data_IF_306466809713
#
_entry.id   IF_306466809713
#
_cell.length_a   1.000
_cell.length_b   1.000
_cell.length_c   1.000
_cell.angle_alpha   90.00
_cell.angle_beta   90.00
_cell.angle_gamma   90.00
#
_symmetry.space_group_name_H-M   'P 1'
#
loop_
_entity.id
_entity.type
_entity.pdbx_description
1 polymer ?
#
# COMPACT_ATOMS: atom_id res chain seq x y z
N UNK A 1 11.28 15.84 -4.34
CA UNK A 1 12.00 14.62 -4.89
C UNK A 1 12.37 13.70 -3.62
N UNK A 2 12.47 12.47 -3.61
CA UNK A 2 13.23 11.79 -2.58
C UNK A 2 14.82 11.61 -2.54
N UNK A 3 15.18 12.35 -3.75
CA UNK A 3 16.94 12.07 -3.54
C UNK A 3 17.56 12.98 -2.65
N UNK A 4 18.72 12.38 -1.86
CA UNK A 4 19.52 12.82 -0.98
C UNK A 4 20.84 12.98 -1.21
N UNK A 5 22.06 13.64 -0.46
CA UNK A 5 23.18 14.37 -0.81
C UNK A 5 23.95 14.23 0.49
N UNK A 6 25.29 13.43 0.37
CA UNK A 6 25.79 13.21 1.52
C UNK A 6 27.42 14.10 0.78
N UNK A 7 27.64 15.37 1.79
CA UNK A 7 28.78 15.70 1.27
C UNK A 7 29.66 15.69 2.28
N UNK A 8 31.40 16.00 2.36
CA UNK A 8 32.36 15.89 3.01
C UNK A 8 32.87 17.21 2.90
N UNK A 9 32.95 18.00 4.00
CA UNK A 9 34.19 19.30 3.72
C UNK A 9 35.08 19.95 4.96
N UNK A 10 36.30 20.04 4.69
CA UNK A 10 37.23 20.16 5.76
C UNK A 10 37.08 21.64 5.86
N UNK A 11 37.10 22.33 6.08
CA UNK A 11 37.30 24.11 6.90
C UNK A 11 37.93 24.49 8.28
N UNK A 12 39.56 25.00 8.03
CA UNK A 12 40.28 25.76 9.31
C UNK A 12 40.10 24.29 10.44
N UNK A 13 40.19 23.21 9.86
CA UNK A 13 40.99 22.10 10.75
C UNK A 13 39.72 21.36 11.37
N UNK A 14 38.21 21.71 10.67
CA UNK A 14 36.93 20.96 11.20
C UNK A 14 36.58 20.03 10.13
N UNK A 15 36.11 19.05 10.88
CA UNK A 15 35.37 18.46 9.64
C UNK A 15 33.90 18.20 9.51
N UNK A 16 33.27 18.36 8.69
CA UNK A 16 31.92 18.33 8.51
C UNK A 16 31.32 17.63 7.40
N UNK A 17 30.22 16.85 7.99
CA UNK A 17 29.21 16.09 7.01
C UNK A 17 27.80 17.22 6.88
N UNK A 18 27.41 17.27 5.61
CA UNK A 18 26.51 17.97 5.29
C UNK A 18 25.22 16.84 4.64
N UNK A 19 24.48 16.62 5.02
CA UNK A 19 23.18 15.39 4.72
C UNK A 19 22.28 16.64 4.31
N UNK A 20 22.17 16.70 2.83
CA UNK A 20 20.89 17.28 2.61
C UNK A 20 19.96 16.24 1.79
N UNK A 21 18.36 16.21 2.29
CA UNK A 21 17.41 15.67 1.30
C UNK A 21 16.24 16.20 0.54
N UNK A 22 16.10 16.40 -0.87
CA UNK A 22 15.29 16.95 -1.32
C UNK A 22 13.73 17.34 -0.58
N UNK A 23 13.00 16.69 0.22
CA UNK A 23 12.22 16.64 1.59
C UNK A 23 12.67 16.27 2.72
N UNK A 24 11.28 16.52 3.46
CA UNK A 24 11.72 15.80 5.22
C UNK A 24 12.22 13.93 5.24
N UNK A 25 11.34 13.04 4.60
CA UNK A 25 11.55 12.48 4.50
C UNK A 25 13.24 11.52 3.56
N UNK A 26 13.45 12.48 3.10
CA UNK A 26 14.98 11.73 2.33
C UNK A 26 16.32 12.38 2.85
N UNK A 27 15.57 13.29 3.54
CA UNK A 27 16.65 13.08 4.71
C UNK A 27 17.01 12.27 5.40
N UNK A 28 15.75 11.90 6.14
CA UNK A 28 16.10 10.38 6.89
C UNK A 28 16.94 9.38 6.47
N UNK A 29 16.20 9.06 4.99
CA UNK A 29 17.41 8.27 3.91
C UNK A 29 18.50 8.78 4.34
N UNK A 30 19.12 10.14 3.51
CA UNK A 30 20.16 9.87 3.77
C UNK A 30 20.76 9.82 5.22
N UNK A 31 20.19 10.17 6.02
CA UNK A 31 21.28 9.72 7.86
C UNK A 31 20.99 7.82 7.73
N UNK A 32 19.86 7.27 7.37
CA UNK A 32 20.15 5.93 7.52
C UNK A 32 21.07 5.24 6.78
N UNK A 33 21.39 6.23 5.47
CA UNK A 33 21.98 5.91 4.30
C UNK A 33 23.49 5.93 4.52
N UNK A 34 24.00 7.00 5.50
CA UNK A 34 25.20 7.02 6.17
C UNK A 34 25.51 6.61 6.58
N UNK A 35 24.90 6.07 7.92
CA UNK A 35 25.53 4.67 8.82
C UNK A 35 25.33 3.14 8.36
N UNK A 36 24.76 2.77 7.18
CA UNK A 36 24.82 1.96 6.65
C UNK A 36 26.27 2.02 5.72
N UNK A 37 26.80 2.68 5.01
CA UNK A 37 27.43 3.42 4.46
C UNK A 37 29.23 3.26 5.05
N UNK A 38 29.32 4.04 6.33
CA UNK A 38 30.44 4.55 6.68
C UNK A 38 30.25 3.48 8.52
N UNK A 39 29.14 2.92 8.94
CA UNK A 39 29.29 2.22 10.45
C UNK A 39 29.22 1.08 10.19
N UNK A 40 28.60 0.52 9.15
CA UNK A 40 28.50 -1.00 9.18
C UNK A 40 26.92 -1.41 9.51
N UNK A 41 26.21 -0.41 9.95
CA UNK A 41 24.78 -0.32 10.19
C UNK A 41 23.83 -1.38 9.18
N UNK A 42 23.19 -2.17 9.92
CA UNK A 42 21.96 -3.33 8.85
C UNK A 42 20.09 -2.50 9.23
N UNK A 43 20.07 -2.23 8.75
CA UNK A 43 17.91 -2.44 9.71
C UNK A 43 17.16 -3.48 8.78
N UNK A 44 16.58 -4.26 9.74
CA UNK A 44 15.64 -5.49 9.29
C UNK A 44 14.68 -5.21 10.08
N UNK A 45 13.70 -5.86 9.57
CA UNK A 45 12.23 -5.26 10.15
C UNK A 45 12.08 -6.24 11.72
N UNK A 46 12.54 -7.54 11.00
CA UNK A 46 12.94 -8.23 12.89
C UNK A 46 14.25 -7.64 13.75
N UNK A 47 15.05 -6.87 13.62
CA UNK A 47 15.54 -6.15 14.33
C UNK A 47 16.94 -5.48 13.74
N UNK A 48 17.52 -4.69 13.94
CA UNK A 48 18.37 -3.70 13.51
C UNK A 48 20.07 -4.35 13.90
N UNK A 49 20.90 -4.58 12.77
CA UNK A 49 22.53 -4.43 13.45
C UNK A 49 23.29 -3.13 13.65
N UNK A 50 23.19 -2.25 14.97
CA UNK A 50 24.12 -1.23 15.19
C UNK A 50 25.62 -1.55 15.31
N UNK A 51 26.66 -1.76 14.71
CA UNK A 51 27.98 -2.36 15.43
C UNK A 51 28.07 -1.19 16.43
N UNK A 52 29.53 -1.15 17.45
CA UNK A 52 29.92 -0.32 18.25
C UNK A 52 31.05 0.02 17.62
N UNK A 53 31.07 1.42 17.33
CA UNK A 53 32.42 2.38 17.28
C UNK A 53 32.67 3.45 17.91
N UNK A 54 34.31 3.63 18.21
CA UNK A 54 34.86 4.97 18.84
C UNK A 54 34.52 5.86 17.82
N UNK A 55 34.32 5.88 16.40
CA UNK A 55 34.45 6.99 15.83
C UNK A 55 33.88 6.60 14.70
N UNK A 56 33.12 7.42 13.57
CA UNK A 56 32.32 7.12 12.24
C UNK A 56 33.05 7.95 11.31
N UNK A 57 33.53 7.99 10.22
CA UNK A 57 34.60 8.64 9.51
C UNK A 57 33.63 9.20 8.34
N UNK A 58 33.52 10.11 8.51
CA UNK A 58 32.93 11.17 7.89
C UNK A 58 33.88 12.48 6.96
N UNK A 59 34.96 11.81 6.08
CA UNK A 59 35.69 12.42 5.11
C UNK A 59 35.56 11.71 4.02
N UNK A 60 35.62 12.21 2.81
CA UNK A 60 35.81 12.21 1.67
C UNK A 60 34.34 11.59 0.82
N UNK A 61 33.38 11.94 1.61
CA UNK A 61 32.12 11.67 0.91
C UNK A 61 31.53 12.59 -0.42
N UNK A 62 30.68 12.15 -1.39
CA UNK A 62 30.63 13.11 -2.55
C UNK A 62 29.18 12.26 -3.00
N UNK A 63 28.22 11.61 -2.47
CA UNK A 63 27.33 10.70 -2.76
C UNK A 63 26.22 11.49 -3.11
N UNK A 64 25.73 10.96 -4.31
CA UNK A 64 24.08 11.55 -4.74
C UNK A 64 23.09 10.64 -4.91
N UNK A 65 22.37 10.13 -4.14
CA UNK A 65 21.56 9.18 -4.27
C UNK A 65 20.06 9.51 -4.88
N UNK A 66 19.50 8.89 -5.74
CA UNK A 66 17.85 9.15 -6.06
C UNK A 66 17.52 7.73 -6.59
N UNK A 67 15.89 7.79 -6.62
CA UNK A 67 15.03 6.36 -6.78
C UNK A 67 14.95 6.20 -7.52
N UNK A 68 15.02 5.45 -8.45
CA UNK A 68 14.21 5.01 -9.50
C UNK A 68 12.41 4.99 -9.91
N UNK A 69 12.10 4.93 -8.73
CA UNK A 69 10.82 4.59 -8.75
C UNK A 69 10.00 5.80 -7.62
N UNK A 70 8.86 6.75 -7.75
CA UNK A 70 8.39 7.32 -7.20
C UNK A 70 7.54 6.87 -5.91
N UNK A 71 7.06 5.82 -5.94
CA UNK A 71 5.85 5.13 -5.03
C UNK A 71 6.47 3.97 -4.71
N UNK A 72 6.91 3.89 -3.60
CA UNK A 72 7.61 2.79 -2.92
C UNK A 72 6.99 2.27 -1.51
N UNK A 73 6.68 1.06 -1.36
CA UNK A 73 6.26 0.53 -0.14
C UNK A 73 5.10 -0.55 0.12
N UNK A 74 4.18 -0.52 0.82
CA UNK A 74 3.35 -1.40 1.39
C UNK A 74 2.45 -1.22 1.32
N UNK A 75 1.37 -2.31 1.74
CA UNK A 75 0.11 -2.72 2.15
C UNK A 75 -0.25 -3.69 3.63
N UNK A 76 -0.92 -2.64 4.22
CA UNK A 76 -1.15 -3.75 5.36
C UNK A 76 -2.40 -4.61 4.68
N UNK A 77 -2.91 -5.47 5.49
CA UNK A 77 -4.17 -6.53 4.94
C UNK A 77 -4.82 -6.59 6.77
N UNK A 78 -6.28 -7.32 6.76
CA UNK A 78 -6.91 -6.86 7.74
C UNK A 78 -6.57 -8.59 7.94
N UNK A 79 -6.33 -9.55 7.68
CA UNK A 79 -6.53 -11.13 7.71
C UNK A 79 -6.10 -11.21 9.30
N UNK A 80 -6.68 -12.55 10.15
CA UNK A 80 -6.03 -12.90 11.76
C UNK A 80 -5.08 -14.21 11.19
N UNK A 81 -4.28 -13.47 11.56
CA UNK A 81 -2.75 -14.80 12.06
C UNK A 81 -2.05 -14.73 13.37
N UNK A 82 -0.79 -15.20 13.22
CA UNK A 82 0.00 -14.94 14.23
C UNK A 82 0.32 -13.11 14.30
N UNK A 83 0.57 -12.68 15.33
CA UNK A 83 0.62 -11.04 15.43
C UNK A 83 1.62 -10.95 14.81
N UNK A 84 3.00 -11.61 14.58
CA UNK A 84 3.89 -11.05 13.74
C UNK A 84 3.43 -10.48 11.94
N UNK A 85 2.50 -11.48 11.72
CA UNK A 85 2.04 -11.49 10.51
C UNK A 85 0.67 -10.83 10.00
N UNK A 86 -0.03 -10.45 11.20
CA UNK A 86 -1.43 -9.43 11.38
C UNK A 86 -0.80 -8.38 12.01
N UNK A 87 -1.00 -6.97 10.91
CA UNK A 87 -1.05 -5.61 11.42
C UNK A 87 -2.00 -5.24 12.12
N UNK A 88 -3.23 -5.84 11.84
CA UNK A 88 -4.43 -5.39 12.75
C UNK A 88 -4.34 -5.81 14.77
N UNK A 89 -3.59 -6.78 14.61
CA UNK A 89 -3.31 -6.79 16.28
C UNK A 89 -1.95 -5.98 16.79
N UNK A 90 -1.36 -5.06 16.02
CA UNK A 90 -0.49 -4.23 16.54
C UNK A 90 -1.04 -2.82 17.28
N UNK A 91 -0.01 -2.84 18.45
CA UNK A 91 -0.07 -1.69 19.43
C UNK A 91 0.47 -0.31 18.68
N UNK A 92 0.41 0.78 19.15
CA UNK A 92 1.53 1.41 18.73
C UNK A 92 2.78 2.03 18.37
N UNK A 93 3.23 1.13 19.54
CA UNK A 93 4.48 0.91 19.51
C UNK A 93 5.15 -0.03 18.05
N UNK A 94 3.91 -0.92 18.21
CA UNK A 94 4.82 -1.93 17.26
C UNK A 94 4.74 -1.12 15.74
N UNK A 95 3.80 -0.32 15.54
CA UNK A 95 3.67 0.52 14.60
C UNK A 95 4.37 1.63 13.93
N UNK A 96 4.74 1.98 15.53
CA UNK A 96 6.27 3.26 15.58
C UNK A 96 7.38 2.32 15.03
N UNK A 97 7.82 1.00 15.24
CA UNK A 97 8.60 0.16 14.44
C UNK A 97 8.55 -0.06 13.02
N UNK A 98 7.42 -0.30 12.81
CA UNK A 98 7.25 -0.81 11.46
C UNK A 98 7.15 0.78 10.47
N UNK A 99 6.99 1.95 10.98
CA UNK A 99 6.54 3.18 10.47
C UNK A 99 8.20 3.64 10.26
N UNK A 100 9.23 2.87 11.44
CA UNK A 100 10.52 3.61 11.46
C UNK A 100 10.99 2.84 10.39
N UNK A 101 10.91 1.36 10.05
CA UNK A 101 11.48 0.48 9.25
C UNK A 101 11.51 0.90 8.05
N UNK A 102 10.12 0.95 7.56
CA UNK A 102 9.52 1.96 6.44
C UNK A 102 10.32 2.93 5.94
N UNK A 103 10.64 3.15 6.80
CA UNK A 103 11.63 5.21 6.32
C UNK A 103 13.32 4.13 6.36
N UNK A 104 13.67 3.72 6.78
CA UNK A 104 15.03 3.16 6.99
C UNK A 104 15.09 2.12 5.63
N UNK A 105 14.13 1.37 4.96
CA UNK A 105 14.08 0.49 3.79
C UNK A 105 13.63 1.71 2.78
N UNK A 106 13.85 2.93 2.74
CA UNK A 106 13.52 4.25 1.73
C UNK A 106 12.22 4.10 1.12
N UNK A 107 10.97 3.64 1.66
CA UNK A 107 9.89 3.92 1.36
C UNK A 107 9.08 4.75 1.63
N UNK A 108 7.82 5.07 0.63
CA UNK A 108 7.68 6.45 0.93
C UNK A 108 5.75 6.11 1.60
N UNK A 109 5.57 4.86 0.97
CA UNK A 109 4.08 4.81 0.47
C UNK A 109 3.66 3.52 1.69
N UNK A 110 2.45 3.87 2.40
CA UNK A 110 2.30 3.25 3.98
C UNK A 110 0.86 3.31 3.10
N UNK A 111 0.18 1.98 3.45
CA UNK A 111 -1.44 1.99 2.80
C UNK A 111 -1.73 0.87 3.81
N UNK A 112 -2.46 1.67 5.35
CA UNK A 112 -3.58 0.88 6.02
C UNK A 112 -4.33 0.58 6.06
N UNK A 113 -4.40 -0.63 5.66
CA UNK A 113 -5.72 -1.01 5.17
C UNK A 113 -6.64 -2.32 6.14
N UNK A 114 -6.45 -1.81 7.40
CA UNK A 114 -6.63 -2.88 8.51
C UNK A 114 -8.35 -3.17 9.01
N UNK A 115 -9.37 -2.53 8.18
CA UNK A 115 -10.87 -2.96 8.29
C UNK A 115 -11.71 -1.79 9.15
N UNK A 116 -12.66 -2.11 9.78
CA UNK A 116 -13.13 -1.36 10.24
C UNK A 116 -12.54 -1.12 11.86
N UNK A 117 -12.96 0.55 11.29
CA UNK A 117 -12.40 1.54 12.71
C UNK A 117 -13.92 1.79 12.87
N UNK A 118 -13.91 3.19 13.76
CA UNK A 118 -15.01 3.79 14.02
C UNK A 118 -15.82 5.00 12.94
N UNK A 119 -15.11 4.51 11.89
CA UNK A 119 -15.40 5.35 10.46
C UNK A 119 -17.25 5.62 10.55
N UNK A 120 -17.74 4.44 10.22
CA UNK A 120 -19.08 4.80 10.24
C UNK A 120 -20.13 5.26 11.42
N UNK A 121 -19.40 5.13 12.55
CA UNK A 121 -20.08 5.98 13.98
C UNK A 121 -19.73 7.72 13.71
N UNK A 122 -18.31 8.00 13.12
CA UNK A 122 -18.12 9.30 12.80
C UNK A 122 -19.21 9.37 11.71
N UNK A 123 -19.12 8.80 10.35
CA UNK A 123 -19.56 9.42 9.24
C UNK A 123 -21.48 9.64 9.78
N UNK A 124 -21.85 8.47 10.52
CA UNK A 124 -23.40 8.57 10.30
C UNK A 124 -23.79 8.41 12.08
N UNK A 125 -23.23 9.16 12.88
CA UNK A 125 -23.37 8.78 14.37
C UNK A 125 -25.22 9.14 14.59
N UNK A 126 -25.80 9.35 13.72
CA UNK A 126 -27.31 9.60 13.96
C UNK A 126 -28.13 7.79 13.77
N UNK A 127 -26.99 7.33 12.87
CA UNK A 127 -27.98 5.90 12.65
C UNK A 127 -27.06 4.88 13.53
N UNK A 128 -25.73 5.43 13.35
CA UNK A 128 -24.95 3.79 13.88
C UNK A 128 -24.05 4.27 15.76
N UNK A 129 -24.42 3.48 15.99
CA UNK A 129 -23.85 3.86 17.45
C UNK A 129 -22.81 3.25 17.79
N UNK A 130 -21.53 3.14 18.74
CA UNK A 130 -20.45 2.48 18.92
C UNK A 130 -20.66 1.18 19.25
N UNK A 131 -20.40 0.06 19.15
CA UNK A 131 -20.83 -1.67 19.44
C UNK A 131 -19.91 -1.74 20.99
N UNK A 132 -20.55 -2.69 21.38
CA UNK A 132 -19.85 -3.26 22.72
C UNK A 132 -18.36 -4.14 21.91
N UNK A 133 -17.69 -4.94 22.54
CA UNK A 133 -16.36 -5.78 22.13
C UNK A 133 -17.61 -6.80 20.53
N UNK A 134 -18.21 -6.81 20.44
CA UNK A 134 -19.06 -8.30 19.77
C UNK A 134 -19.36 -6.84 18.73
N UNK A 135 -18.91 -7.31 17.24
CA UNK A 135 -19.18 -6.37 16.29
C UNK A 135 -20.35 -7.30 15.47
N UNK A 136 -21.66 -6.98 15.61
CA UNK A 136 -22.92 -7.69 14.98
C UNK A 136 -22.56 -7.95 13.79
N UNK A 137 -21.71 -7.50 12.81
CA UNK A 137 -21.20 -7.81 11.66
C UNK A 137 -20.55 -8.91 11.42
N UNK A 138 -19.57 -8.85 12.56
CA UNK A 138 -18.74 -10.19 12.26
C UNK A 138 -18.94 -11.52 12.32
N UNK A 139 -18.06 -12.37 11.84
CA UNK A 139 -18.48 -14.13 11.66
C UNK A 139 -17.30 -14.85 12.41
N UNK A 140 -17.72 -15.14 13.19
CA UNK A 140 -16.48 -16.09 13.98
C UNK A 140 -15.69 -17.16 12.94
N UNK A 141 -13.99 -17.13 13.16
CA UNK A 141 -13.64 -18.17 12.56
C UNK A 141 -13.62 -17.96 10.88
N UNK A 142 -14.03 -16.51 10.38
CA UNK A 142 -13.77 -16.55 8.68
C UNK A 142 -13.32 -15.47 8.75
N UNK A 143 -12.90 -15.18 7.74
CA UNK A 143 -12.24 -13.59 6.64
C UNK A 143 -12.99 -12.18 7.47
N UNK A 144 -14.45 -12.74 7.75
CA UNK A 144 -15.62 -11.41 7.96
C UNK A 144 -15.34 -11.34 10.05
N UNK A 145 -14.27 -12.50 10.34
CA UNK A 145 -14.20 -12.28 11.66
C UNK A 145 -13.82 -10.91 12.27
N UNK A 146 -14.42 -9.92 12.91
CA UNK A 146 -14.61 -8.54 12.79
C UNK A 146 -14.53 -8.38 14.54
N UNK A 147 -14.47 -9.49 15.68
CA UNK A 147 -14.42 -9.18 16.90
C UNK A 147 -13.77 -8.24 17.38
N UNK A 148 -13.30 -7.49 18.37
CA UNK A 148 -13.04 -5.98 18.61
C UNK A 148 -11.77 -7.16 19.50
N UNK A 149 -10.26 -7.05 19.22
CA UNK A 149 -9.41 -7.12 20.29
C UNK A 149 -9.42 -6.15 21.38
N UNK A 150 -9.36 -4.68 20.88
CA UNK A 150 -9.95 -3.29 21.47
C UNK A 150 -11.15 -2.33 20.81
N UNK A 151 -11.80 -2.09 21.43
CA UNK A 151 -13.25 -1.24 21.59
C UNK A 151 -12.90 -0.26 20.13
N UNK A 152 -13.76 -0.19 19.05
CA UNK A 152 -14.06 0.61 18.31
C UNK A 152 -13.15 2.25 17.97
N UNK A 153 -13.89 2.41 19.51
CA UNK A 153 -12.52 3.95 19.85
C UNK A 153 -11.59 4.12 19.83
N UNK A 154 -11.35 3.07 20.53
CA UNK A 154 -9.56 2.94 20.77
C UNK A 154 -8.96 2.12 19.57
N UNK A 155 -9.20 1.82 18.42
CA UNK A 155 -9.07 1.54 17.33
C UNK A 155 -8.72 2.89 16.15
N UNK A 156 -10.04 3.44 16.68
CA UNK A 156 -10.16 5.18 16.17
C UNK A 156 -8.69 5.79 16.58
N UNK A 157 -8.75 6.00 17.39
CA UNK A 157 -7.78 6.79 18.32
C UNK A 157 -6.21 5.82 18.39
N UNK A 158 -6.08 4.63 17.81
CA UNK A 158 -4.75 4.17 17.53
C UNK A 158 -4.60 4.50 16.04
N UNK A 159 -5.45 4.42 15.15
CA UNK A 159 -5.50 4.59 13.75
C UNK A 159 -5.15 6.08 13.47
N UNK A 160 -5.78 7.44 13.88
CA UNK A 160 -5.24 8.68 14.51
C UNK A 160 -3.87 8.76 14.58
N UNK A 161 -3.24 8.07 15.80
CA UNK A 161 -2.12 8.21 16.19
C UNK A 161 -0.72 7.51 14.93
N UNK A 162 -1.65 6.55 14.23
CA UNK A 162 -0.18 5.74 13.60
C UNK A 162 -0.31 6.93 12.65
N UNK A 163 -1.07 6.99 11.75
CA UNK A 163 -1.31 8.24 11.01
C UNK A 163 -0.62 9.62 10.99
N UNK A 164 -1.07 9.89 12.08
CA UNK A 164 -0.26 11.46 12.43
C UNK A 164 0.92 11.07 12.31
N UNK A 165 1.91 10.07 13.15
CA UNK A 165 3.32 9.76 12.93
C UNK A 165 3.44 9.61 11.49
N UNK A 166 2.85 8.66 10.61
CA UNK A 166 3.39 8.49 9.57
C UNK A 166 3.61 9.58 8.57
N UNK A 167 2.63 10.66 8.90
CA UNK A 167 2.29 12.27 7.82
C UNK A 167 3.47 13.13 8.79
N UNK A 168 4.03 13.10 9.96
CA UNK A 168 5.10 13.96 10.72
C UNK A 168 6.09 13.35 9.95
N UNK A 169 6.59 11.82 9.54
CA UNK A 169 7.72 11.44 8.88
C UNK A 169 7.36 11.49 6.86
N UNK A 170 6.06 12.40 6.93
CA UNK A 170 6.30 12.37 5.33
C UNK A 170 6.13 11.30 4.93
N UNK A 171 5.50 10.28 5.05
CA UNK A 171 5.08 9.02 4.54
C UNK A 171 3.49 9.62 3.81
N UNK A 172 3.34 8.87 2.67
CA UNK A 172 2.43 9.05 1.87
C UNK A 172 1.15 8.00 2.33
N UNK A 173 -0.33 8.29 2.77
CA UNK A 173 -1.29 7.18 2.65
C UNK A 173 -2.62 7.42 2.16
N UNK A 174 -3.01 6.18 1.16
CA UNK A 174 -4.00 6.46 0.18
C UNK A 174 -5.35 6.63 0.89
N UNK A 175 -6.37 7.71 1.02
CA UNK A 175 -7.40 7.54 1.28
C UNK A 175 -8.47 6.62 0.35
N UNK A 176 -9.27 5.53 1.09
CA UNK A 176 -10.30 4.98 -0.20
C UNK A 176 -11.51 5.96 -0.41
N UNK A 177 -11.58 5.49 -1.53
CA UNK A 177 -13.18 6.60 -2.50
C UNK A 177 -13.90 5.62 -2.97
N UNK A 178 -15.18 5.79 -2.85
CA UNK A 178 -16.45 5.16 -3.82
C UNK A 178 -16.52 3.86 -3.07
N UNK A 179 -16.97 2.39 -3.44
CA UNK A 179 -17.58 1.65 -3.29
C UNK A 179 -16.79 0.42 -1.87
N UNK A 180 -16.43 0.98 -0.83
CA UNK A 180 -15.46 0.41 -0.07
C UNK A 180 -16.42 -0.87 0.44
N UNK A 181 -17.71 -0.65 1.11
CA UNK A 181 -17.92 -1.36 1.70
C UNK A 181 -18.06 -3.09 1.72
N UNK A 182 -18.07 -3.33 0.24
CA UNK A 182 -17.70 -4.50 -0.72
C UNK A 182 -16.47 -5.44 0.27
N UNK A 183 -16.23 -4.49 1.13
CA UNK A 183 -14.66 -5.12 1.54
C UNK A 183 -14.74 -4.97 2.72
N UNK A 184 -13.50 -4.78 3.46
CA UNK A 184 -12.95 -4.77 4.50
C UNK A 184 -13.69 -3.65 5.62
N UNK A 185 -14.78 -2.87 5.33
CA UNK A 185 -15.48 -2.20 6.19
C UNK A 185 -17.03 -2.30 5.64
N UNK A 186 -17.40 -3.60 5.93
CA UNK A 186 -18.60 -4.24 5.94
C UNK A 186 -19.46 -3.07 6.14
N UNK A 187 -20.50 -2.71 5.65
CA UNK A 187 -22.26 -1.81 6.30
C UNK A 187 -22.42 -2.10 7.83
N UNK A 188 -22.61 -1.44 8.32
CA UNK A 188 -23.37 -1.78 9.90
C UNK A 188 -24.39 -1.94 9.53
N UNK A 189 -25.12 -3.07 10.43
CA UNK A 189 -26.54 -3.51 11.10
C UNK A 189 -27.56 -2.08 11.01
N UNK A 190 -27.19 -1.65 12.02
CA UNK A 190 -27.34 -0.06 12.35
C UNK A 190 -28.32 0.87 10.80
N UNK A 191 -27.30 0.82 10.17
CA UNK A 191 -26.96 1.77 9.30
C UNK A 191 -28.08 1.19 8.09
N UNK A 192 -27.79 -0.47 7.76
CA UNK A 192 -29.08 -0.80 6.97
C UNK A 192 -30.82 -1.02 7.20
N UNK A 193 -30.92 -0.70 8.79
CA UNK A 193 -32.48 -0.48 9.18
C UNK A 193 -32.58 0.40 9.07
N UNK A 194 -31.46 1.54 9.38
CA UNK A 194 -32.36 3.33 9.87
C UNK A 194 -32.07 3.88 7.88
N UNK A 195 -31.48 3.58 7.26
CA UNK A 195 -31.74 4.18 6.19
C UNK A 195 -31.81 3.33 4.71
N UNK A 196 -31.73 1.98 4.87
CA UNK A 196 -32.50 1.01 3.95
C UNK A 196 -31.86 1.73 2.29
N UNK A 197 -30.33 1.31 2.61
CA UNK A 197 -29.86 1.75 1.27
C UNK A 197 -30.15 0.68 -0.25
N UNK A 198 -30.72 0.83 -1.35
CA UNK A 198 -30.45 0.33 -2.79
C UNK A 198 -29.25 -0.24 -2.71
N UNK A 199 -29.55 -1.52 -3.27
CA UNK A 199 -27.93 -2.24 -3.49
C UNK A 199 -27.99 -2.44 -5.16
N UNK A 200 -26.59 -2.38 -5.95
CA UNK A 200 -26.32 -2.87 -6.80
C UNK A 200 -26.52 -4.17 -7.18
N UNK A 201 -27.53 -4.80 -8.55
CA UNK A 201 -27.42 -6.07 -8.70
C UNK A 201 -26.28 -6.99 -8.84
N UNK A 202 -26.24 -8.21 -8.11
CA UNK A 202 -25.18 -9.00 -8.07
C UNK A 202 -25.41 -10.55 -8.52
N UNK A 203 -24.62 -10.97 -9.17
CA UNK A 203 -24.74 -12.14 -9.99
C UNK A 203 -23.50 -13.53 -9.04
N UNK A 204 -22.43 -12.66 -8.82
CA UNK A 204 -21.35 -13.04 -7.94
C UNK A 204 -21.71 -13.81 -6.73
N UNK A 205 -21.84 -15.51 -6.65
CA UNK A 205 -22.38 -16.21 -5.56
C UNK A 205 -22.25 -15.89 -4.13
N UNK A 206 -20.60 -15.25 -4.18
CA UNK A 206 -19.93 -15.06 -3.14
C UNK A 206 -20.21 -13.45 -2.15
N UNK A 207 -20.04 -12.95 -1.22
CA UNK A 207 -20.20 -11.55 -0.34
C UNK A 207 -21.67 -11.91 -0.50
N UNK A 208 -22.98 -12.59 -0.78
CA UNK A 208 -24.11 -12.24 -0.67
C UNK A 208 -24.72 -11.23 0.94
N UNK A 209 -24.24 -11.46 1.74
CA UNK A 209 -24.18 -10.30 2.91
C UNK A 209 -24.82 -9.56 2.61
N UNK A 210 -26.01 -8.44 3.30
CA UNK A 210 -26.59 -7.02 2.87
C UNK A 210 -25.29 -6.11 3.42
N UNK A 211 -24.56 -6.62 4.48
CA UNK A 211 -23.33 -5.87 5.06
C UNK A 211 -22.15 -5.76 4.02
N UNK A 212 -22.55 -6.49 3.05
CA UNK A 212 -20.82 -6.62 2.29
C UNK A 212 -21.84 -6.31 0.67
N UNK A 213 -22.84 -5.98 0.69
CA UNK A 213 -23.53 -4.98 -0.50
C UNK A 213 -23.03 -4.14 -0.87
N UNK A 214 -23.01 -3.92 -1.82
CA UNK A 214 -22.44 -2.31 -2.88
C UNK A 214 -24.33 -1.89 -2.85
N UNK A 215 -23.89 -0.42 -2.14
CA UNK A 215 -24.99 0.49 -2.33
C UNK A 215 -25.09 0.88 -3.80
N UNK A 216 -26.61 1.03 -4.39
CA UNK A 216 -26.46 1.59 -5.40
C UNK A 216 -26.32 2.78 -5.81
N UNK A 217 -24.85 3.21 -6.51
CA UNK A 217 -23.93 4.09 -6.99
C UNK A 217 -24.61 5.28 -8.20
N UNK A 218 -25.78 4.10 -8.72
CA UNK A 218 -26.75 4.62 -9.78
C UNK A 218 -27.16 5.84 -8.84
N UNK A 219 -27.88 5.96 -7.46
CA UNK A 219 -28.43 6.59 -7.07
C UNK A 219 -27.67 7.84 -6.10
N UNK A 220 -27.58 8.84 -6.53
CA UNK A 220 -26.30 10.20 -5.68
C UNK A 220 -26.22 10.26 -4.94
N UNK A 221 -27.87 9.75 -3.92
CA UNK A 221 -27.79 9.56 -2.27
C UNK A 221 -26.69 8.80 -1.80
N UNK A 222 -26.71 7.50 -2.71
CA UNK A 222 -26.11 6.25 -2.03
C UNK A 222 -24.58 6.75 -2.71
N UNK A 223 -24.21 6.87 -3.48
CA UNK A 223 -22.25 8.22 -4.01
C UNK A 223 -22.37 9.09 -2.58
N UNK A 224 -23.02 9.99 -2.83
CA UNK A 224 -22.74 10.56 -1.65
C UNK A 224 -22.41 10.12 -0.44
N UNK A 225 -23.14 9.29 0.24
CA UNK A 225 -23.18 8.29 1.16
C UNK A 225 -20.99 8.10 1.48
N UNK A 226 -21.25 6.93 0.34
CA UNK A 226 -19.94 7.02 0.23
C UNK A 226 -18.70 7.85 0.50
N UNK A 227 -18.70 9.16 -0.26
CA UNK A 227 -17.58 10.00 -0.01
C UNK A 227 -18.04 10.71 1.12
N UNK A 228 -18.93 10.59 1.81
CA UNK A 228 -19.18 11.08 3.53
C UNK A 228 -17.96 10.63 4.13
N UNK A 229 -18.31 8.83 3.63
CA UNK A 229 -17.29 7.97 4.24
C UNK A 229 -15.96 8.52 4.08
N UNK A 230 -15.63 8.65 2.73
CA UNK A 230 -14.30 8.95 2.50
C UNK A 230 -13.97 10.32 3.44
N UNK A 231 -14.58 11.58 2.94
CA UNK A 231 -14.53 12.96 3.58
C UNK A 231 -14.26 12.61 5.37
N UNK A 232 -15.14 11.76 5.66
CA UNK A 232 -15.00 11.80 7.28
C UNK A 232 -13.42 10.49 7.81
N UNK A 233 -13.10 10.19 7.10
CA UNK A 233 -11.82 9.30 6.72
C UNK A 233 -10.94 10.53 7.12
N UNK A 234 -10.47 11.31 6.22
CA UNK A 234 -10.05 12.44 5.70
C UNK A 234 -10.17 13.09 6.76
N UNK A 235 -11.41 14.10 7.49
CA UNK A 235 -11.13 14.56 8.77
C UNK A 235 -10.69 14.55 10.28
N UNK A 236 -11.50 12.86 10.17
CA UNK A 236 -10.65 12.64 11.64
C UNK A 236 -9.56 11.86 11.58
N UNK A 237 -8.78 11.53 10.76
CA UNK A 237 -7.62 10.21 10.56
C UNK A 237 -6.40 10.92 9.35
N UNK A 238 -6.79 10.96 8.86
CA UNK A 238 -6.08 11.09 6.80
C UNK A 238 -5.60 12.84 6.09
N UNK A 239 -5.35 12.48 4.92
CA UNK A 239 -5.36 13.48 4.15
C UNK A 239 -5.82 13.38 2.67
N UNK A 240 -6.50 14.24 2.02
CA UNK A 240 -6.60 14.17 0.65
C UNK A 240 -5.73 14.28 -0.76
N UNK A 241 -4.52 13.70 0.26
CA UNK A 241 -3.31 14.12 -1.12
C UNK A 241 -2.92 12.80 -2.01
N UNK A 242 -3.65 11.57 -1.77
CA UNK A 242 -3.58 10.30 -2.27
C UNK A 242 -4.46 9.42 -2.49
N UNK A 243 -5.23 9.15 -3.36
CA UNK A 243 -6.77 8.61 -3.74
C UNK A 243 -6.71 7.28 -3.79
N UNK A 244 -7.23 6.17 -3.80
CA UNK A 244 -7.63 4.39 -3.93
C UNK A 244 -8.90 3.70 -4.26
N UNK A 245 -9.04 3.28 -5.29
CA UNK A 245 -10.55 2.77 -5.06
C UNK A 245 -10.13 1.32 -5.89
N UNK A 246 -10.60 0.16 -5.63
CA UNK A 246 -10.83 -0.67 -6.13
C UNK A 246 -11.93 -1.24 -7.44
N UNK A 247 -12.81 -0.22 -7.41
CA UNK A 247 -14.24 -0.01 -8.14
C UNK A 247 -15.14 -1.53 -7.44
N UNK A 248 -15.35 -2.55 -8.50
CA UNK A 248 -16.13 -3.68 -7.95
C UNK A 248 -15.16 -4.85 -7.75
N UNK A 249 -14.38 -4.94 -7.45
CA UNK A 249 -13.31 -5.82 -7.20
C UNK A 249 -14.22 -7.25 -7.06
N UNK A 250 -13.86 -8.22 -7.84
CA UNK A 250 -14.31 -9.74 -7.33
C UNK A 250 -16.26 -9.93 -7.56
N UNK A 251 -16.35 -8.73 -7.77
CA UNK A 251 -18.06 -8.27 -8.16
C UNK A 251 -18.24 -8.53 -9.41
N UNK A 252 -19.37 -9.12 -9.71
CA UNK A 252 -20.51 -8.91 -11.36
C UNK A 252 -21.66 -8.63 -10.58
N UNK A 253 -22.32 -7.48 -11.21
CA UNK A 253 -23.52 -7.54 -11.14
C UNK A 253 -24.52 -8.25 -11.77
N UNK A 254 -24.00 -8.94 -13.25
CA UNK A 254 -24.66 -9.21 -14.22
C UNK A 254 -23.95 -10.52 -14.77
N UNK A 255 -24.49 -11.80 -15.42
CA UNK A 255 -24.08 -12.48 -15.71
C UNK A 255 -23.16 -12.58 -16.96
N UNK A 256 -24.95 -11.34 -17.92
CA UNK A 256 -24.29 -10.88 -19.64
C UNK A 256 -22.52 -9.99 -19.22
N UNK A 257 -21.53 -10.74 -20.02
CA UNK A 257 -20.04 -10.16 -19.84
C UNK A 257 -20.29 -8.80 -19.92
N UNK A 258 -20.94 -8.30 -21.37
CA UNK A 258 -20.54 -6.87 -22.15
C UNK A 258 -21.54 -6.21 -21.21
N UNK A 259 -22.93 -6.40 -20.77
CA UNK A 259 -23.53 -5.24 -19.36
C UNK A 259 -23.23 -5.54 -18.01
N UNK A 260 -21.78 -6.58 -17.97
CA UNK A 260 -21.31 -6.56 -16.53
C UNK A 260 -20.03 -5.57 -16.65
N UNK A 261 -19.13 -5.49 -17.73
CA UNK A 261 -18.49 -4.58 -18.09
C UNK A 261 -18.88 -3.40 -18.25
N UNK A 262 -19.89 -3.08 -19.05
CA UNK A 262 -20.55 -2.07 -18.87
C UNK A 262 -20.32 -0.92 -17.55
N UNK A 263 -21.39 -1.73 -16.47
CA UNK A 263 -21.40 -1.48 -15.25
C UNK A 263 -20.18 -1.21 -14.24
N UNK A 264 -19.23 -1.96 -14.68
CA UNK A 264 -17.64 -1.95 -14.14
C UNK A 264 -17.28 -0.38 -14.71
N UNK A 265 -17.44 0.27 -15.52
CA UNK A 265 -16.58 1.40 -16.55
C UNK A 265 -17.51 2.57 -15.86
N UNK A 266 -19.10 2.33 -16.09
CA UNK A 266 -20.08 3.17 -15.50
C UNK A 266 -20.00 3.39 -13.80
N UNK A 267 -19.13 2.80 -13.03
CA UNK A 267 -18.61 2.61 -11.62
C UNK A 267 -17.55 3.51 -11.77
N UNK A 268 -16.75 3.25 -12.33
CA UNK A 268 -15.08 3.57 -12.22
C UNK A 268 -15.59 5.40 -12.95
N UNK A 269 -16.59 5.71 -13.70
CA UNK A 269 -16.89 7.09 -14.18
C UNK A 269 -17.20 7.68 -12.99
N UNK A 270 -18.15 6.71 -12.34
CA UNK A 270 -19.12 8.03 -11.79
C UNK A 270 -18.13 8.12 -9.85
N UNK A 271 -17.20 7.24 -9.38
CA UNK A 271 -16.63 7.62 -8.52
C UNK A 271 -14.96 8.87 -8.80
N UNK A 272 -15.09 8.23 -10.28
CA UNK A 272 -14.03 9.66 -10.27
C UNK A 272 -14.43 10.96 -10.58
N UNK A 273 -15.42 10.88 -11.39
CA UNK A 273 -16.22 12.03 -11.31
C UNK A 273 -16.22 12.82 -9.94
N UNK A 274 -17.01 12.24 -8.91
CA UNK A 274 -17.24 12.62 -7.79
C UNK A 274 -16.20 13.17 -6.84
N UNK A 275 -14.78 12.30 -7.34
CA UNK A 275 -13.49 12.64 -6.77
C UNK A 275 -13.02 13.64 -7.38
N UNK A 276 -13.18 14.15 -8.62
CA UNK A 276 -13.00 15.11 -9.05
C UNK A 276 -13.34 16.38 -9.12
N UNK A 277 -14.83 16.62 -8.85
CA UNK A 277 -15.45 17.67 -8.05
C UNK A 277 -14.78 18.21 -7.06
N UNK A 278 -14.47 17.34 -5.76
CA UNK A 278 -13.77 18.59 -4.82
C UNK A 278 -12.23 18.32 -4.62
N UNK A 279 -11.79 17.16 -5.44
CA UNK A 279 -10.02 17.15 -5.74
C UNK A 279 -9.62 16.95 -7.07
N UNK A 280 -9.56 17.63 -8.23
CA UNK A 280 -9.36 17.97 -9.56
C UNK A 280 -8.00 17.18 -9.66
N UNK A 281 -7.07 17.73 -8.86
CA UNK A 281 -5.77 17.18 -9.35
C UNK A 281 -4.84 16.09 -8.53
N UNK A 282 -5.76 15.43 -7.41
CA UNK A 282 -5.08 14.80 -6.89
C UNK A 282 -4.83 12.97 -7.05
N UNK A 283 -3.87 12.51 -7.21
CA UNK A 283 -3.59 11.12 -7.56
C UNK A 283 -4.73 10.31 -7.50
N UNK A 284 -5.14 9.24 -7.96
CA UNK A 284 -5.95 8.35 -8.23
C UNK A 284 -5.03 6.81 -8.21
N UNK A 285 -5.00 6.20 -7.14
CA UNK A 285 -4.74 4.72 -7.55
C UNK A 285 -5.85 3.55 -7.76
N UNK A 286 -5.85 3.14 -9.38
CA UNK A 286 -7.00 1.83 -9.37
C UNK A 286 -6.41 0.54 -8.90
N UNK A 287 -6.75 0.07 -8.03
CA UNK A 287 -6.28 -1.35 -7.59
C UNK A 287 -6.33 -2.56 -9.22
N UNK A 288 -5.50 -3.61 -9.27
CA UNK A 288 -5.75 -4.50 -10.27
C UNK A 288 -6.31 -5.45 -9.91
N UNK A 289 -6.60 -6.05 -8.61
CA UNK A 289 -7.02 -6.87 -7.74
C UNK A 289 -8.28 -7.59 -8.83
N UNK A 290 -9.26 -7.19 -9.35
CA UNK A 290 -10.35 -7.11 -10.09
C UNK A 290 -9.36 -7.26 -11.63
N UNK A 291 -8.69 -6.99 -12.61
CA UNK A 291 -7.81 -7.28 -13.55
C UNK A 291 -7.39 -8.83 -13.78
N UNK A 292 -6.75 -9.04 -12.54
CA UNK A 292 -5.89 -10.21 -13.06
C UNK A 292 -6.74 -11.43 -12.84
N UNK A 293 -8.32 -10.96 -12.18
CA UNK A 293 -8.90 -12.47 -12.19
C UNK A 293 -10.24 -12.20 -13.41
N UNK A 294 -11.16 -11.00 -13.26
CA UNK A 294 -12.44 -11.06 -13.63
C UNK A 294 -12.39 -10.43 -15.23
N UNK A 295 -11.46 -9.42 -15.43
CA UNK A 295 -11.54 -9.38 -16.66
C UNK A 295 -10.78 -9.41 -17.68
N UNK A 296 -10.76 -9.57 -19.25
CA UNK A 296 -9.61 -9.55 -20.45
C UNK A 296 -9.19 -8.30 -20.47
N UNK A 297 -7.68 -8.63 -20.81
CA UNK A 297 -7.08 -7.17 -21.40
C UNK A 297 -7.72 -6.28 -22.25
N UNK A 298 -8.52 -6.84 -23.35
CA UNK A 298 -9.30 -5.79 -23.76
C UNK A 298 -10.18 -4.87 -22.93
N UNK A 299 -10.59 -5.59 -21.96
CA UNK A 299 -11.42 -5.21 -20.94
C UNK A 299 -10.64 -3.55 -20.53
N UNK A 300 -9.45 -4.13 -19.41
CA UNK A 300 -8.87 -2.98 -19.09
C UNK A 300 -8.19 -2.38 -19.62
N UNK A 301 -7.98 -2.81 -21.00
CA UNK A 301 -7.51 -1.46 -22.28
C UNK A 301 -8.61 -0.55 -22.62
N UNK A 302 -9.55 -0.91 -22.41
CA UNK A 302 -10.86 -0.10 -22.98
C UNK A 302 -11.37 0.79 -21.67
N UNK A 303 -11.07 0.44 -20.07
CA UNK A 303 -10.99 1.52 -19.10
C UNK A 303 -9.63 2.58 -18.91
N UNK A 304 -8.43 1.88 -19.22
CA UNK A 304 -7.32 2.84 -19.59
C UNK A 304 -7.64 4.15 -20.43
N UNK A 305 -8.35 3.43 -21.27
CA UNK A 305 -8.67 4.78 -22.37
C UNK A 305 -10.08 5.77 -22.46
N UNK A 306 -10.01 5.31 -21.04
CA UNK A 306 -11.20 6.81 -20.26
C UNK A 306 -10.67 7.23 -19.06
N UNK A 307 -9.21 7.29 -19.03
CA UNK A 307 -8.59 7.30 -17.67
C UNK A 307 -7.74 8.43 -17.76
N UNK A 308 -7.69 9.82 -17.02
CA UNK A 308 -6.43 10.37 -17.59
C UNK A 308 -5.38 10.48 -16.73
N UNK A 309 -4.50 10.16 -17.58
CA UNK A 309 -3.02 9.98 -17.25
C UNK A 309 -2.07 10.92 -16.31
N UNK A 310 -2.86 12.08 -16.35
CA UNK A 310 -2.41 13.19 -15.41
C UNK A 310 -2.66 12.88 -13.76
N UNK A 311 -3.40 12.27 -13.17
CA UNK A 311 -4.02 12.03 -12.19
C UNK A 311 -4.21 11.12 -11.37
N UNK A 312 -4.23 9.63 -12.98
CA UNK A 312 -4.93 8.72 -12.68
C UNK A 312 -3.09 7.69 -12.67
N UNK A 313 -3.07 6.66 -11.81
CA UNK A 313 -2.85 5.70 -11.81
C UNK A 313 -3.29 3.88 -11.65
N UNK A 314 -2.28 3.22 -12.68
CA UNK A 314 -3.20 1.55 -12.48
C UNK A 314 -2.12 1.34 -11.77
N UNK A 315 -2.61 0.87 -10.91
CA UNK A 315 -1.95 0.11 -9.09
C UNK A 315 -2.18 -1.65 -9.19
N UNK A 316 -0.97 -1.88 -10.40
CA UNK A 316 -0.97 -3.26 -10.48
C UNK A 316 -0.15 -4.44 -9.18
N UNK A 317 -1.07 -5.15 -8.43
CA UNK A 317 -1.06 -5.91 -7.39
C UNK A 317 -0.30 -6.70 -7.78
N UNK A 318 -0.31 -7.56 -8.96
CA UNK A 318 -0.20 -8.55 -9.44
C UNK A 318 1.06 -9.30 -10.12
N UNK A 319 1.83 -8.26 -10.72
CA UNK A 319 2.78 -8.26 -11.55
C UNK A 319 4.09 -9.66 -11.33
N UNK A 320 3.59 -9.89 -10.92
CA UNK A 320 4.83 -10.91 -10.39
C UNK A 320 4.25 -12.59 -10.43
N UNK A 321 3.02 -12.60 -10.74
CA UNK A 321 1.91 -13.53 -11.14
C UNK A 321 2.44 -14.73 -12.29
N UNK A 322 2.24 -16.13 -12.58
CA UNK A 322 2.48 -16.54 -13.62
C UNK A 322 1.61 -16.61 -14.72
N UNK A 323 0.35 -15.78 -14.52
CA UNK A 323 -0.67 -15.37 -15.98
C UNK A 323 0.29 -14.41 -16.62
N UNK A 324 0.43 -15.29 -17.77
CA UNK A 324 0.90 -14.20 -18.26
C UNK A 324 0.11 -13.48 -19.78
N UNK A 325 -1.37 -13.36 -19.54
CA UNK A 325 -2.08 -12.74 -20.04
C UNK A 325 -2.78 -11.60 -19.33
N UNK A 326 -3.21 -11.92 -17.91
CA UNK A 326 -3.51 -10.83 -17.27
C UNK A 326 -2.29 -10.22 -16.48
N UNK A 327 -1.38 -9.13 -17.37
CA UNK A 327 -0.18 -8.49 -17.02
C UNK A 327 -0.80 -7.23 -17.31
N UNK A 328 0.32 -6.21 -16.68
CA UNK A 328 0.60 -4.92 -17.21
C UNK A 328 0.69 -5.04 -18.72
N UNK A 329 1.72 -5.87 -18.95
CA UNK A 329 2.08 -5.71 -20.42
C UNK A 329 1.14 -5.75 -21.43
N UNK A 330 0.01 -6.37 -21.32
CA UNK A 330 -1.36 -6.28 -22.06
C UNK A 330 -2.40 -5.25 -22.18
N UNK A 331 -2.23 -4.76 -20.90
CA UNK A 331 -3.05 -3.73 -20.61
C UNK A 331 -2.94 -2.35 -21.37
N UNK A 332 -1.91 -2.19 -21.91
CA UNK A 332 -1.92 -1.05 -23.14
C UNK A 332 -1.23 0.51 -21.92
N UNK A 333 -0.41 -0.01 -20.51
CA UNK A 333 0.80 0.75 -19.75
C UNK A 333 1.80 1.25 -20.22
N UNK A 334 2.84 -0.36 -20.29
CA UNK A 334 3.96 0.28 -21.24
C UNK A 334 4.24 1.10 -21.87
N UNK A 335 4.83 2.35 -21.67
CA UNK A 335 5.30 3.36 -22.38
C UNK A 335 4.25 4.52 -22.49
N UNK A 336 2.75 4.05 -22.06
CA UNK A 336 1.50 4.50 -23.11
C UNK A 336 0.74 5.11 -21.33
N UNK A 337 0.76 5.02 -20.33
CA UNK A 337 -0.12 5.41 -19.45
C UNK A 337 0.09 5.22 -17.90
N UNK A 338 0.54 5.89 -16.53
CA UNK A 338 1.07 5.56 -15.97
C UNK A 338 0.50 4.44 -14.54
N UNK A 339 1.11 3.55 -14.09
CA UNK A 339 1.38 2.40 -13.19
C UNK A 339 2.22 2.17 -12.46
N UNK A 340 1.79 0.95 -10.71
CA UNK A 340 3.00 0.96 -10.52
C UNK A 340 2.68 -0.87 -10.55
N UNK A 341 4.32 -1.12 -10.54
CA UNK A 341 4.72 -2.81 -10.27
C UNK A 341 4.62 -3.09 -8.83
N UNK A 342 3.70 -4.22 -8.90
CA UNK A 342 3.25 -4.89 -7.53
C UNK A 342 3.60 -6.08 -7.30
N UNK A 343 4.32 -6.25 -6.15
CA UNK A 343 4.07 -7.87 -5.60
C UNK A 343 3.13 -7.64 -4.50
N UNK A 344 1.94 -9.21 -5.28
CA UNK A 344 1.02 -10.08 -4.07
C UNK A 344 2.12 -11.14 -3.42
N UNK A 345 3.15 -11.55 -3.59
CA UNK A 345 3.43 -12.72 -2.70
C UNK A 345 2.98 -13.41 -1.98
N UNK A 346 2.24 -13.27 -1.33
CA UNK A 346 1.45 -14.63 -0.05
C UNK A 346 -0.10 -14.02 -0.06
N UNK A 347 -0.77 -15.40 -0.40
CA UNK A 347 -2.39 -15.13 0.23
C UNK A 347 -2.39 -15.60 1.62
N UNK A 348 -3.67 -15.34 2.48
CA UNK A 348 -3.01 -15.89 4.02
C UNK A 348 -2.88 -17.14 4.11
N UNK A 349 -3.09 -17.90 3.74
CA UNK A 349 -2.47 -19.63 4.10
C UNK A 349 -1.02 -19.32 3.82
N UNK A 350 -0.25 -18.65 3.50
CA UNK A 350 1.31 -18.79 2.77
C UNK A 350 1.94 -17.78 3.66
N UNK A 351 3.03 -18.56 5.02
CA UNK A 351 3.89 -18.32 5.87
C UNK A 351 5.20 -18.19 5.22
N UNK A 352 5.67 -19.42 4.32
CA UNK A 352 6.83 -19.56 4.11
C UNK A 352 7.42 -18.74 3.02
N UNK A 353 9.01 -18.73 2.45
CA UNK A 353 9.56 -18.03 1.66
C UNK A 353 9.13 -18.34 0.13
N UNK A 354 8.32 -17.56 -0.14
CA UNK A 354 7.57 -17.85 -1.76
C UNK A 354 7.73 -16.64 -2.49
N UNK A 355 9.14 -16.42 -3.30
CA UNK A 355 9.40 -14.99 -3.73
C UNK A 355 9.22 -15.48 -5.06
N UNK A 356 8.39 -15.13 -6.59
CA UNK A 356 8.58 -15.65 -7.61
C UNK A 356 9.70 -14.64 -8.28
N UNK A 357 11.20 -14.60 -8.01
CA UNK A 357 12.17 -13.97 -8.22
C UNK A 357 12.38 -14.37 -9.96
N UNK A 358 12.39 -15.22 -10.57
CA UNK A 358 12.39 -15.39 -11.67
C UNK A 358 11.46 -14.91 -13.12
N UNK A 359 10.31 -14.40 -12.35
CA UNK A 359 8.78 -13.49 -12.95
C UNK A 359 9.63 -12.08 -12.95
N UNK A 360 9.97 -11.84 -11.78
CA UNK A 360 9.98 -10.27 -11.06
C UNK A 360 11.56 -10.21 -12.46
N UNK A 361 12.39 -10.92 -12.19
CA UNK A 361 13.84 -10.70 -12.97
C UNK A 361 13.51 -10.50 -14.19
N UNK A 362 12.80 -11.24 -14.78
CA UNK A 362 12.22 -11.26 -16.49
C UNK A 362 11.31 -9.76 -16.43
N UNK A 363 9.91 -9.36 -15.78
CA UNK A 363 9.28 -8.49 -15.55
C UNK A 363 10.09 -7.25 -15.07
N UNK A 364 10.43 -7.06 -13.91
CA UNK A 364 10.99 -5.77 -13.49
C UNK A 364 12.13 -5.30 -14.44
N UNK A 365 13.01 -5.28 -14.93
CA UNK A 365 13.56 -4.33 -15.97
C UNK A 365 12.52 -3.44 -16.75
N UNK A 366 11.58 -4.56 -17.21
CA UNK A 366 10.31 -3.85 -17.88
C UNK A 366 10.23 -2.46 -17.50
N UNK A 367 9.84 -2.35 -16.00
CA UNK A 367 9.31 -1.12 -15.41
C UNK A 367 10.23 -0.42 -15.29
N UNK A 368 11.11 -0.95 -15.03
CA UNK A 368 12.17 -0.12 -14.61
C UNK A 368 13.02 0.49 -15.97
N UNK A 369 12.52 0.35 -17.18
CA UNK A 369 13.21 0.85 -18.62
C UNK A 369 11.87 1.87 -18.67
N UNK A 370 10.38 2.01 -18.24
CA UNK A 370 9.56 2.32 -18.80
C UNK A 370 9.28 3.55 -17.50
N UNK A 371 9.37 5.12 -18.85
CA UNK A 371 8.98 5.97 -17.67
C UNK A 371 7.72 6.69 -17.12
N UNK A 372 6.84 5.68 -17.45
CA UNK A 372 5.42 5.74 -16.79
C UNK A 372 5.25 4.74 -15.96
N UNK A 373 6.31 3.59 -15.45
CA UNK A 373 6.12 2.84 -14.15
C UNK A 373 6.88 4.11 -13.61
N UNK A 374 5.65 4.03 -12.46
CA UNK A 374 5.66 5.25 -11.18
C UNK A 374 6.27 4.61 -9.72
N UNK A 375 5.96 3.17 -9.39
CA UNK A 375 6.43 2.72 -8.44
C UNK A 375 6.91 1.12 -8.49
N UNK A 376 6.87 0.63 -7.71
CA UNK A 376 7.20 -0.94 -6.83
C UNK A 376 6.96 -1.18 -5.27
N UNK A 377 6.26 -1.41 -5.06
CA UNK A 377 4.99 -2.17 -4.13
C UNK A 377 5.11 -3.34 -3.71
N UNK A 378 4.73 -4.17 -2.53
CA UNK A 378 4.40 -5.31 -2.19
C UNK A 378 2.93 -5.16 -1.35
N UNK A 379 2.27 -6.11 -2.01
CA UNK A 379 1.05 -6.13 -1.42
C UNK A 379 0.52 -7.86 -0.90
N UNK A 380 0.56 -8.07 0.33
CA UNK A 380 0.53 -9.59 0.42
C UNK A 380 -0.66 -9.76 1.32
N UNK A 381 -1.75 -10.47 1.89
CA UNK A 381 -2.56 -10.78 2.71
C UNK A 381 -1.59 -11.03 4.31
N UNK A 382 -0.64 -11.61 4.16
CA UNK A 382 -0.07 -11.36 5.58
C UNK A 382 1.06 -10.89 5.40
N UNK A 383 1.55 -9.65 6.52
CA UNK A 383 2.59 -8.91 6.72
C UNK A 383 3.67 -9.81 6.75
N UNK A 384 4.75 -9.34 6.21
CA UNK A 384 5.96 -9.61 7.13
C UNK A 384 6.24 -11.46 7.18
N UNK A 385 5.95 -11.94 6.59
CA UNK A 385 6.17 -13.52 6.25
C UNK A 385 7.36 -14.35 5.63
N UNK A 386 7.72 -13.28 4.99
CA UNK A 386 9.28 -13.38 3.59
C UNK A 386 10.37 -12.15 4.02
N UNK A 387 11.37 -12.20 4.98
CA UNK A 387 12.41 -11.36 5.12
C UNK A 387 13.17 -11.04 3.99
N UNK A 388 13.61 -12.12 3.39
CA UNK A 388 14.42 -12.10 1.85
C UNK A 388 13.57 -11.04 0.72
N UNK A 389 12.65 -11.24 0.89
CA UNK A 389 11.91 -10.59 -0.49
C UNK A 389 11.01 -9.05 0.14
N UNK A 390 11.85 -8.44 1.63
CA UNK A 390 11.14 -7.45 1.88
C UNK A 390 12.54 -6.71 1.62
N UNK A 391 13.82 -6.95 1.94
CA UNK A 391 15.29 -6.64 1.49
C UNK A 391 15.01 -6.83 -0.28
N UNK A 392 14.81 -7.70 -0.33
CA UNK A 392 14.84 -7.17 -2.17
C UNK A 392 13.94 -6.71 -2.59
N UNK A 393 12.46 -6.04 -2.45
CA UNK A 393 11.99 -5.02 -2.89
C UNK A 393 12.51 -3.95 -2.19
N UNK A 394 12.92 -3.74 -1.63
CA UNK A 394 13.61 -2.71 -0.41
C UNK A 394 14.77 -2.12 -1.61
N UNK A 395 15.46 -2.93 -2.00
CA UNK A 395 16.76 -2.81 -3.18
C UNK A 395 16.25 -2.35 -4.43
N UNK A 396 15.50 -3.27 -4.68
CA UNK A 396 14.95 -2.98 -6.21
C UNK A 396 13.63 -1.54 -6.29
N UNK A 397 12.94 -1.62 -5.45
CA UNK A 397 12.59 -0.36 -5.57
C UNK A 397 13.26 1.00 -5.50
N UNK A 398 14.44 0.85 -4.75
CA UNK A 398 15.66 2.51 -5.04
C UNK A 398 15.93 2.21 -6.24
N UNK A 399 17.06 0.42 -6.52
CA UNK A 399 17.66 0.59 -7.31
C UNK A 399 17.28 -1.05 -8.54
N UNK A 400 16.38 -0.76 -9.31
CA UNK A 400 16.22 -1.97 -9.72
C UNK A 400 17.90 -2.18 -10.44
N UNK A 401 19.09 -2.53 -10.14
CA UNK A 401 20.14 -2.95 -11.32
C UNK A 401 20.33 -4.62 -11.18
N UNK A 402 20.65 -5.19 -12.04
CA UNK A 402 21.49 -6.16 -12.45
C UNK A 402 21.79 -7.08 -11.33
N UNK A 403 22.31 -6.71 -10.16
CA UNK A 403 22.99 -7.25 -8.78
C UNK A 403 22.06 -7.79 -7.80
N UNK A 404 20.79 -6.12 -7.99
CA UNK A 404 19.63 -6.78 -6.97
C UNK A 404 19.14 -7.12 -7.07
N UNK A 405 18.55 -7.70 -8.86
CA UNK A 405 17.65 -8.70 -9.30
C UNK A 405 17.97 -9.94 -9.19
N UNK A 406 19.20 -10.25 -9.52
CA UNK A 406 19.90 -11.49 -9.42
C UNK A 406 19.36 -12.30 -7.91
N UNK A 407 18.66 -13.39 -7.88
CA UNK A 407 18.75 -13.60 -6.60
C UNK A 407 19.49 -14.43 -5.82
N UNK A 408 20.39 -14.96 -6.46
CA UNK A 408 21.55 -15.69 -6.65
C UNK A 408 22.64 -14.87 -5.58
N UNK A 409 23.11 -13.21 -6.29
CA UNK A 409 23.68 -12.59 -5.87
C UNK A 409 23.14 -12.15 -5.01
N UNK A 410 22.08 -11.60 -4.51
CA UNK A 410 21.44 -10.86 -4.00
C UNK A 410 21.40 -11.65 -2.44
N UNK A 411 21.28 -13.02 -2.08
CA UNK A 411 21.04 -13.81 -1.56
C UNK A 411 22.49 -13.56 -0.53
N UNK A 412 23.56 -13.98 -1.22
CA UNK A 412 24.63 -13.50 -0.60
C UNK A 412 24.93 -12.50 0.05
N UNK A 413 24.49 -11.25 -0.44
CA UNK A 413 24.84 -9.93 0.19
C UNK A 413 23.66 -9.84 1.51
N UNK A 414 22.78 -10.37 1.07
CA UNK A 414 21.53 -10.57 2.35
C UNK A 414 21.88 -11.42 3.91
N UNK A 415 22.89 -12.91 3.47
CA UNK A 415 23.44 -13.39 4.52
C UNK A 415 24.62 -12.70 4.86
N UNK A 416 25.47 -12.04 4.25
CA UNK A 416 26.63 -11.21 4.48
C UNK A 416 25.49 -10.11 5.48
N UNK A 417 25.34 -9.11 5.31
CA UNK A 417 24.49 -8.15 5.74
C UNK A 417 24.02 -8.45 7.30
N UNK A 418 23.04 -10.17 7.37
CA UNK A 418 22.53 -10.40 8.29
C UNK A 418 23.66 -11.08 9.33
N UNK A 419 24.25 -12.24 8.87
CA UNK A 419 24.59 -12.86 9.31
C UNK A 419 26.52 -12.62 10.16
N UNK A 420 27.30 -12.07 8.77
CA UNK A 420 28.22 -11.72 9.02
C UNK A 420 29.05 -11.05 10.50
N UNK A 421 29.58 -11.69 11.45
CA UNK A 421 29.64 -11.09 12.85
C UNK A 421 31.33 -9.80 12.40
N UNK A 422 32.13 -10.61 11.57
CA UNK A 422 33.13 -9.82 11.52
C UNK A 422 33.23 -8.31 10.96
N UNK A 423 32.11 -8.08 10.15
CA UNK A 423 31.49 -6.53 10.14
C UNK A 423 31.18 -5.99 11.08
N UNK A 424 30.49 -6.35 11.98
CA UNK A 424 30.37 -5.57 13.39
C UNK A 424 31.54 -5.27 14.45
N UNK A 425 32.42 -5.50 14.40
CA UNK A 425 33.80 -5.35 15.25
C UNK A 425 35.09 -4.36 14.46
N UNK A 426 34.87 -3.84 13.65
CA UNK A 426 35.77 -2.82 12.43
C UNK A 426 35.35 -1.66 12.56
#
# INVERSE_FOLDING_TARGET
MDDFQLLSHSEKGRDMLFIAGGRPRALLYGVYYFFELRAGCRYFWDGDRIPTADAVDISGLNVLEKPRFEYRGLRYFAHRSLHRFQAEHWNFEDWKKEIDWVLKKRFNLFMLRIGLDDLFQKAFPEYVSYPGYEVPESKERSYDDRNLFWPLRDRGELRRKILAYARERDLLHPEDVGTMTHWYSRTPHEYLDKVQPDFLPQATSGYGEKTGLVWDIRQEKNLDAYFHLTETHIREYGEPTLFHTIGLAERRCYDDREANHQMKLYTYRRIIAKLREKYPHAPLLIGSWDFCMYWTPEEVRSLVQELNPNNTIIFDYTSETDDELRTFQNWDLVGKFPWIFGLFHAYEPNTEPRGNYEVIRRRLPIAAGDPMCKGMVLWPECAHTDTLLLEYLSANAWNPDSENLDIHVFLEKFCAARYDEEQLSS
#
